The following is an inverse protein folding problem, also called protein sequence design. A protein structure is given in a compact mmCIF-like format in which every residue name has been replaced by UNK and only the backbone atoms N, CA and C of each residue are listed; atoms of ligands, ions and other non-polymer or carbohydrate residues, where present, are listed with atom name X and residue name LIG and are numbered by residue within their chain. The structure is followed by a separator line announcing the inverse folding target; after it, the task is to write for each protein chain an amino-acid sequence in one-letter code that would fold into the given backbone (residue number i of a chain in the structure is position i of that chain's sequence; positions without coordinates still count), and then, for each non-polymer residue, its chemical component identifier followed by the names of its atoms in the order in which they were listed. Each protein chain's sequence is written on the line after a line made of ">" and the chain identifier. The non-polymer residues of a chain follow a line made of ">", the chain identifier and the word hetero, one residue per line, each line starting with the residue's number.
data_IF_579248801884
#
_entry.id   IF_579248801884
#
_cell.length_a   1.000
_cell.length_b   1.000
_cell.length_c   1.000
_cell.angle_alpha   90.00
_cell.angle_beta   90.00
_cell.angle_gamma   90.00
#
_symmetry.space_group_name_H-M   'P 1'
#
loop_
_entity.id
_entity.type
_entity.pdbx_description
1 polymer ?
#
# COMPACT_ATOMS: atom_id res chain seq x y z
N UNK A 1 -2.29 12.05 11.95
CA UNK A 1 -1.15 11.42 11.07
C UNK A 1 -1.98 10.27 10.01
N UNK A 2 -2.14 10.88 8.38
CA UNK A 2 -2.32 9.49 7.64
C UNK A 2 -1.69 9.74 6.40
N UNK A 3 -1.09 8.45 5.90
CA UNK A 3 0.31 8.47 5.14
C UNK A 3 -0.68 8.23 3.89
N UNK A 4 -0.27 8.76 2.92
CA UNK A 4 -1.01 8.85 1.25
C UNK A 4 0.05 7.74 0.75
N UNK A 5 -0.12 6.49 -0.06
CA UNK A 5 0.53 5.24 -0.96
C UNK A 5 0.12 5.55 -2.11
N UNK A 6 1.04 5.37 -3.29
CA UNK A 6 0.34 5.42 -4.10
C UNK A 6 1.37 3.68 -4.27
N UNK A 7 0.47 2.44 -4.85
CA UNK A 7 0.16 1.26 -5.27
C UNK A 7 0.31 1.32 -6.76
N UNK A 8 1.38 0.99 -7.54
CA UNK A 8 0.82 1.16 -8.95
C UNK A 8 1.33 -0.90 -8.95
N UNK A 9 -0.12 -1.20 -10.03
CA UNK A 9 -0.16 -2.76 -9.88
C UNK A 9 0.24 -3.05 -11.69
N UNK A 10 -0.05 -3.87 -12.63
CA UNK A 10 0.17 -4.26 -13.58
C UNK A 10 -1.06 -3.65 -14.78
N UNK A 11 -2.10 -3.29 -13.91
CA UNK A 11 -3.23 -2.80 -14.52
C UNK A 11 -3.89 -1.45 -14.05
N UNK A 12 -3.29 -1.21 -12.99
CA UNK A 12 -3.59 0.29 -12.94
C UNK A 12 -2.74 0.83 -11.49
N UNK A 13 -2.90 2.68 -11.56
CA UNK A 13 -2.43 2.81 -10.26
C UNK A 13 -3.43 3.36 -9.38
N UNK A 14 -3.32 2.67 -8.11
CA UNK A 14 -3.96 2.93 -6.83
C UNK A 14 -3.71 3.78 -6.28
N UNK A 15 -4.16 4.59 -5.43
CA UNK A 15 -4.08 5.84 -4.29
C UNK A 15 -4.70 5.28 -3.05
N UNK A 16 -3.92 5.53 -1.47
CA UNK A 16 -4.53 4.96 -0.85
C UNK A 16 -4.19 6.11 0.44
N UNK A 17 -5.31 6.21 1.11
CA UNK A 17 -4.96 6.98 2.96
C UNK A 17 -5.17 6.23 3.78
N UNK A 18 -3.63 5.95 4.42
CA UNK A 18 -4.01 4.33 5.43
C UNK A 18 -2.99 5.39 6.82
N UNK A 19 -3.53 4.72 8.11
CA UNK A 19 -2.83 4.96 9.39
C UNK A 19 -1.23 4.51 8.69
N UNK A 20 -0.54 5.27 9.67
CA UNK A 20 1.01 4.21 9.84
C UNK A 20 1.10 3.00 10.08
N UNK A 21 0.12 3.25 10.58
CA UNK A 21 0.90 0.83 11.09
C UNK A 21 0.03 0.28 10.09
N UNK A 22 -0.83 1.02 9.36
CA UNK A 22 -1.22 -0.01 7.99
C UNK A 22 -0.44 -0.18 7.36
N UNK A 23 0.43 1.09 6.79
CA UNK A 23 1.66 1.16 6.00
C UNK A 23 2.85 0.20 5.91
N UNK A 24 3.19 0.21 7.55
CA UNK A 24 4.43 -1.05 7.92
C UNK A 24 3.68 -2.60 7.63
N UNK A 25 2.53 -2.88 8.21
CA UNK A 25 2.12 -3.90 8.27
C UNK A 25 2.11 -4.51 6.39
N UNK A 26 1.89 -3.51 5.48
CA UNK A 26 1.58 -3.76 3.92
C UNK A 26 3.35 -3.76 3.92
N UNK A 27 4.26 -2.67 4.19
CA UNK A 27 5.41 -3.29 3.46
C UNK A 27 6.31 -4.74 3.99
N UNK A 28 5.67 -4.94 5.47
CA UNK A 28 6.35 -6.34 5.62
C UNK A 28 5.27 -7.33 4.45
N UNK A 29 4.48 -7.23 4.34
CA UNK A 29 3.66 -8.21 3.11
C UNK A 29 4.19 -8.23 2.14
N UNK A 30 4.38 -6.95 1.62
CA UNK A 30 5.14 -6.28 -0.08
C UNK A 30 6.47 -7.49 0.30
N UNK A 31 7.58 -7.01 1.07
CA UNK A 31 9.16 -7.77 1.42
C UNK A 31 8.70 -9.19 1.30
N UNK A 32 8.27 -9.54 1.95
CA UNK A 32 7.90 -11.19 1.83
C UNK A 32 6.54 -12.10 1.19
N UNK A 33 6.62 -10.67 -0.18
CA UNK A 33 5.60 -11.72 -1.10
C UNK A 33 4.49 -12.39 -0.43
N UNK A 34 3.68 -11.61 0.28
CA UNK A 34 2.30 -12.20 0.52
C UNK A 34 1.01 -11.02 0.20
N UNK A 35 0.02 -11.50 -0.17
CA UNK A 35 -1.30 -11.44 -0.16
C UNK A 35 -1.77 -10.23 1.04
N UNK A 36 -1.74 -9.51 0.40
CA UNK A 36 -2.42 -8.17 1.86
C UNK A 36 -3.72 -7.73 1.63
N UNK A 37 -4.46 -7.20 2.57
CA UNK A 37 -5.98 -6.43 1.87
C UNK A 37 -5.93 -4.95 2.82
N UNK A 38 -5.98 -3.75 1.93
CA UNK A 38 -6.26 -2.86 2.24
C UNK A 38 -7.72 -2.22 1.56
N UNK A 39 -8.22 -2.25 3.17
CA UNK A 39 -9.84 -1.60 3.08
C UNK A 39 -10.54 -2.40 2.48
N UNK A 40 -11.12 -2.70 0.94
CA UNK A 40 -12.13 -4.17 0.74
C UNK A 40 -11.20 -4.47 -0.67
N UNK A 41 -10.14 -3.76 -0.66
CA UNK A 41 -9.23 -4.28 -1.76
C UNK A 41 -8.17 -5.51 -1.21
N UNK A 42 -8.24 -6.78 -1.94
CA UNK A 42 -7.20 -7.52 -2.23
C UNK A 42 -6.29 -7.38 -2.79
N UNK A 43 -4.97 -7.34 -2.42
CA UNK A 43 -3.69 -7.00 -3.29
C UNK A 43 -3.08 -8.54 -3.68
N UNK A 44 -2.50 -8.47 -5.02
CA UNK A 44 -2.03 -10.27 -5.03
C UNK A 44 -0.29 -9.51 -4.74
N UNK A 45 1.01 -10.31 -4.20
CA UNK A 45 1.96 -10.10 -4.18
C UNK A 45 2.71 -9.43 -5.62
N UNK A 46 2.08 -10.65 -6.30
CA UNK A 46 2.49 -11.08 -8.20
C UNK A 46 2.14 -9.64 -8.42
N UNK A 47 0.64 -9.20 -8.28
CA UNK A 47 0.26 -8.28 -9.11
C UNK A 47 0.82 -6.96 -9.00
N UNK A 48 1.03 -6.37 -7.31
CA UNK A 48 2.16 -5.24 -7.22
C UNK A 48 2.90 -5.21 -8.07
N UNK A 49 3.50 -3.84 -8.69
CA UNK A 49 4.94 -3.76 -8.86
C UNK A 49 6.32 -3.31 -8.29
N UNK A 50 5.32 -1.78 -7.29
CA UNK A 50 5.93 -1.11 -6.84
C UNK A 50 4.80 -0.40 -5.88
N UNK A 51 5.34 0.36 -4.54
CA UNK A 51 4.89 0.93 -3.25
C UNK A 51 5.77 2.45 -3.27
N UNK A 52 4.93 3.26 -3.40
CA UNK A 52 5.83 4.83 -3.36
C UNK A 52 4.54 5.80 -2.22
N UNK A 53 5.56 5.94 -1.45
CA UNK A 53 5.14 7.01 -0.37
C UNK A 53 4.84 8.36 -0.88
N UNK A 54 3.56 9.29 -0.77
CA UNK A 54 3.66 10.19 -1.32
C UNK A 54 4.01 11.17 -0.44
N UNK A 55 2.66 11.43 0.61
CA UNK A 55 3.03 12.26 1.32
C UNK A 55 2.44 11.98 3.30
N UNK A 56 2.93 13.15 3.99
CA UNK A 56 2.47 12.22 5.43
C UNK A 56 1.91 13.84 5.70
N UNK A 57 0.39 13.64 6.05
CA UNK A 57 -0.43 14.78 6.36
C UNK A 57 -0.27 14.59 8.06
N UNK A 58 0.57 15.75 8.83
CA UNK A 58 1.25 15.86 9.96
C UNK A 58 -0.49 16.86 10.29
N UNK A 59 -1.27 16.73 10.90
CA UNK A 59 -2.30 17.07 11.82
C UNK A 59 -1.48 17.26 12.90
#
# INVERSE_FOLDING_TARGET
>A
MRLKIKVITQDEELFFDVPPAIYEIFKWHWEHKRDFKIANCVMKSDEILSIELMEIEVE
#
